data_IF_640125593234
#
_entry.id   IF_640125593234
#
_cell.length_a   1.000
_cell.length_b   1.000
_cell.length_c   1.000
_cell.angle_alpha   90.00
_cell.angle_beta   90.00
_cell.angle_gamma   90.00
#
_symmetry.space_group_name_H-M   'P 1'
#
loop_
_entity.id
_entity.type
_entity.pdbx_description
1 polymer ?
#
# COMPACT_ATOMS: atom_id res chain seq x y z
N UNK A 1 4.04 -23.91 -10.75
CA UNK A 1 4.13 -22.80 -10.24
C UNK A 1 3.08 -21.68 -9.59
N UNK A 2 3.06 -21.48 -8.59
CA UNK A 2 2.20 -20.51 -7.52
C UNK A 2 3.18 -19.07 -7.70
N UNK A 3 1.87 -17.96 -8.11
CA UNK A 3 1.99 -16.78 -8.52
C UNK A 3 1.16 -16.17 -7.68
N UNK A 4 1.39 -15.26 -6.93
CA UNK A 4 0.22 -14.02 -6.37
C UNK A 4 0.77 -13.11 -6.97
N UNK A 5 -0.20 -11.85 -6.99
CA UNK A 5 0.30 -10.81 -7.74
C UNK A 5 -0.75 -9.83 -7.28
N UNK A 6 -0.18 -8.23 -7.20
CA UNK A 6 -0.86 -6.90 -7.55
C UNK A 6 -1.66 -7.01 -9.08
N UNK A 7 -2.67 -6.85 -9.21
CA UNK A 7 -3.76 -6.91 -10.78
C UNK A 7 -4.45 -7.94 -11.02
N UNK A 8 -4.08 -9.15 -10.52
CA UNK A 8 -4.61 -10.44 -10.82
C UNK A 8 -6.08 -11.34 -9.77
N UNK A 9 -7.15 -9.63 -9.69
CA UNK A 9 -7.78 -9.33 -9.52
C UNK A 9 -8.99 -10.09 -9.93
N UNK A 10 -9.10 -10.73 -10.89
CA UNK A 10 -10.05 -11.47 -12.04
C UNK A 10 -9.81 -12.73 -12.60
N UNK A 11 -10.75 -13.48 -13.10
CA UNK A 11 -10.10 -14.59 -13.70
C UNK A 11 -9.82 -14.25 -14.89
N UNK A 12 -10.46 -13.27 -15.39
CA UNK A 12 -9.50 -12.85 -17.11
C UNK A 12 -8.30 -11.89 -16.86
N UNK A 13 -7.71 -11.30 -16.14
CA UNK A 13 -6.16 -10.99 -15.41
C UNK A 13 -5.36 -12.30 -14.94
N UNK A 14 -6.14 -13.14 -14.26
CA UNK A 14 -5.23 -14.48 -13.82
C UNK A 14 -4.83 -15.31 -15.21
N UNK A 15 -5.71 -15.17 -16.01
CA UNK A 15 -4.90 -15.98 -17.17
C UNK A 15 -4.01 -15.10 -18.13
N UNK A 16 -4.60 -14.12 -17.74
CA UNK A 16 -2.91 -12.93 -19.04
C UNK A 16 -1.76 -13.44 -17.95
N UNK A 17 -1.68 -13.74 -17.03
CA UNK A 17 -0.81 -13.44 -16.53
C UNK A 17 -0.16 -15.32 -16.69
N UNK A 18 -0.79 -16.21 -16.40
CA UNK A 18 -0.68 -17.25 -16.35
C UNK A 18 -0.28 -18.07 -17.46
N UNK A 19 -0.77 -16.86 -18.84
CA UNK A 19 -0.75 -17.19 -20.10
C UNK A 19 1.37 -17.23 -20.78
N UNK A 20 1.63 -15.88 -19.52
CA UNK A 20 2.85 -15.29 -19.43
C UNK A 20 3.74 -16.06 -19.27
N UNK A 21 2.98 -17.10 -17.93
CA UNK A 21 3.94 -17.84 -17.16
C UNK A 21 4.15 -19.44 -17.94
N UNK A 22 3.50 -19.89 -18.52
CA UNK A 22 3.62 -20.64 -19.05
C UNK A 22 4.40 -21.03 -20.34
N UNK A 23 4.89 -19.92 -20.31
CA UNK A 23 5.82 -19.60 -22.32
C UNK A 23 6.79 -19.91 -21.17
N UNK A 24 7.31 -19.88 -20.12
CA UNK A 24 8.30 -19.51 -19.88
C UNK A 24 8.24 -21.12 -18.66
N UNK A 25 7.79 -21.44 -18.37
CA UNK A 25 7.37 -22.71 -17.27
C UNK A 25 6.46 -23.54 -18.47
N UNK A 26 6.98 -24.06 -19.71
CA UNK A 26 6.34 -25.08 -20.03
C UNK A 26 6.00 -26.24 -19.55
N UNK A 27 6.60 -27.04 -18.45
CA UNK A 27 6.92 -27.97 -18.14
C UNK A 27 5.85 -28.13 -17.17
N UNK A 28 5.58 -26.78 -16.04
CA UNK A 28 5.16 -26.80 -14.98
C UNK A 28 3.57 -26.67 -15.14
N UNK A 29 2.75 -26.97 -13.65
CA UNK A 29 1.77 -26.42 -13.64
C UNK A 29 1.53 -25.05 -13.36
N UNK A 30 0.50 -24.06 -13.49
CA UNK A 30 0.80 -22.65 -13.28
C UNK A 30 -0.56 -22.02 -12.55
N UNK A 31 -0.35 -21.87 -11.55
CA UNK A 31 -1.84 -21.39 -10.59
C UNK A 31 -1.13 -19.66 -10.76
N UNK A 32 -2.15 -18.72 -10.74
CA UNK A 32 -2.20 -17.81 -10.39
C UNK A 32 -3.25 -16.86 -9.69
N UNK A 33 -3.08 -16.45 -8.22
CA UNK A 33 -4.03 -15.80 -7.87
C UNK A 33 -4.00 -14.36 -7.21
N UNK A 34 -5.06 -13.66 -6.27
CA UNK A 34 -4.73 -12.64 -5.92
C UNK A 34 -3.62 -12.07 -5.13
N UNK A 35 -3.02 -10.98 -5.22
CA UNK A 35 -1.78 -10.96 -3.75
C UNK A 35 -2.26 -11.23 -2.41
N UNK A 36 -3.32 -10.70 -2.15
CA UNK A 36 -4.18 -10.65 -0.91
C UNK A 36 -4.35 -12.57 -0.50
N UNK A 37 -4.30 -13.11 -1.34
CA UNK A 37 -4.44 -14.35 -1.14
C UNK A 37 -3.69 -15.07 -0.66
N UNK A 38 -1.88 -14.51 -1.45
CA UNK A 38 -0.77 -15.20 -1.21
C UNK A 38 -0.25 -14.45 0.02
N UNK A 39 -0.92 -13.19 0.39
CA UNK A 39 -0.54 -12.72 1.71
C UNK A 39 -1.10 -13.40 3.25
N UNK A 40 -2.27 -13.69 3.05
CA UNK A 40 -3.19 -14.77 4.10
C UNK A 40 -2.36 -15.78 3.74
N UNK A 41 -1.55 -16.72 2.70
CA UNK A 41 -1.52 -17.68 3.27
C UNK A 41 0.47 -18.09 3.45
N UNK A 42 0.75 -16.90 3.07
CA UNK A 42 1.98 -16.55 3.56
C UNK A 42 2.08 -16.51 5.01
N UNK A 43 1.08 -15.30 5.64
CA UNK A 43 1.07 -14.86 7.28
C UNK A 43 0.55 -15.94 7.77
N UNK A 44 -0.59 -17.02 7.34
CA UNK A 44 -1.21 -17.94 8.83
C UNK A 44 -0.57 -18.61 9.67
N UNK A 45 -0.46 -18.74 10.69
CA UNK A 45 -0.35 -19.37 11.75
C UNK A 45 -1.16 -20.50 12.58
N UNK A 46 -2.25 -21.02 11.55
CA UNK A 46 -3.08 -21.67 12.33
C UNK A 46 -4.03 -21.04 13.09
N UNK A 47 -4.45 -19.94 13.49
CA UNK A 47 -5.46 -19.37 14.12
C UNK A 47 -6.22 -18.23 12.38
N UNK A 48 -7.46 -17.85 12.86
CA UNK A 48 -8.12 -16.66 11.91
C UNK A 48 -7.70 -15.74 12.50
N UNK A 49 -6.93 -14.76 11.25
CA UNK A 49 -6.45 -14.11 11.46
C UNK A 49 -6.99 -12.52 9.92
N UNK A 50 -6.79 -11.26 10.53
CA UNK A 50 -7.12 -10.21 9.32
C UNK A 50 -5.24 -9.56 8.49
N UNK A 51 -4.96 -10.19 7.38
CA UNK A 51 -3.81 -9.97 7.03
C UNK A 51 -4.05 -8.41 5.98
N UNK A 52 -2.75 -7.62 6.44
CA UNK A 52 -3.47 -6.43 5.68
C UNK A 52 -2.09 -5.70 4.89
N UNK A 53 -2.04 -5.45 3.30
CA UNK A 53 -1.21 -5.45 2.77
C UNK A 53 -0.70 -3.74 2.73
N UNK A 54 0.45 -3.78 3.23
CA UNK A 54 0.81 -2.00 3.00
C UNK A 54 1.96 -1.85 2.41
N UNK A 55 1.62 -1.14 1.00
CA UNK A 55 2.71 -0.51 -0.33
C UNK A 55 2.14 0.70 -0.85
N UNK A 56 2.02 0.86 -2.66
CA UNK A 56 1.53 1.91 -2.76
C UNK A 56 0.60 2.53 -2.52
N UNK A 57 -0.28 1.47 -2.58
CA UNK A 57 -2.03 1.29 -1.70
C UNK A 57 -2.11 0.58 -0.58
N UNK A 58 -3.15 0.08 0.08
CA UNK A 58 -3.36 -0.63 1.30
C UNK A 58 -4.84 -1.73 0.85
N UNK A 59 -4.82 -2.78 1.06
CA UNK A 59 -5.75 -3.59 1.24
C UNK A 59 -5.86 -4.29 2.25
N UNK A 60 -6.98 -5.33 2.67
CA UNK A 60 -6.93 -6.15 3.84
C UNK A 60 -8.04 -7.11 3.58
N UNK A 61 -7.70 -8.73 4.07
CA UNK A 61 -8.49 -9.68 4.02
C UNK A 61 -9.08 -10.47 5.47
N UNK A 62 -9.54 -11.16 5.66
CA UNK A 62 -9.51 -12.02 6.90
C UNK A 62 -9.50 -13.51 6.06
N UNK A 63 -8.64 -14.46 7.17
CA UNK A 63 -8.36 -15.90 6.48
C UNK A 63 -8.43 -16.79 7.92
N UNK A 64 -9.74 -17.63 7.52
CA UNK A 64 -9.73 -18.51 8.89
C UNK A 64 -9.05 -19.83 8.24
N UNK A 65 -8.28 -20.03 7.58
CA UNK A 65 -7.31 -21.21 7.37
C UNK A 65 -8.07 -22.05 6.47
N UNK A 66 -9.33 -21.80 5.71
CA UNK A 66 -10.11 -22.30 4.45
C UNK A 66 -10.18 -20.89 3.58
N UNK A 67 -10.92 -20.01 4.07
CA UNK A 67 -11.18 -19.10 2.95
C UNK A 67 -11.00 -17.79 3.37
N UNK A 68 -10.17 -16.92 2.20
CA UNK A 68 -10.33 -15.84 2.06
C UNK A 68 -11.05 -14.89 2.14
N UNK A 69 -11.14 -13.89 2.50
CA UNK A 69 -12.74 -12.90 2.28
C UNK A 69 -12.26 -11.16 2.92
N UNK A 70 -12.86 -10.39 1.87
CA UNK A 70 -12.81 -9.25 1.35
C UNK A 70 -13.68 -8.66 2.33
N UNK A 71 -13.88 -8.68 3.94
CA UNK A 71 -15.02 -7.70 4.44
C UNK A 71 -14.96 -6.02 3.82
N UNK A 72 -13.87 -5.57 4.42
CA UNK A 72 -13.92 -4.13 3.71
C UNK A 72 -13.47 -3.76 2.55
N UNK A 73 -14.07 -2.88 1.33
CA UNK A 73 -13.49 -3.09 0.14
C UNK A 73 -12.92 -2.04 -0.22
N UNK A 74 -11.83 -2.57 -1.14
CA UNK A 74 -10.45 -1.46 -1.67
C UNK A 74 -11.32 -0.30 -2.16
N UNK A 75 -11.13 0.94 -1.81
CA UNK A 75 -11.70 1.68 -2.51
C UNK A 75 -10.25 2.76 -3.42
N UNK A 76 -9.14 2.18 -3.16
CA UNK A 76 -7.78 2.62 -3.97
C UNK A 76 -7.23 4.23 -3.38
N UNK A 77 -6.78 4.93 -3.84
CA UNK A 77 -5.64 5.84 -3.20
C UNK A 77 -6.74 7.41 -3.12
N UNK A 78 -8.04 7.18 -3.68
CA UNK A 78 -8.21 8.79 -3.78
C UNK A 78 -9.67 8.50 -2.51
N UNK A 79 -10.13 7.55 -2.57
CA UNK A 79 -11.29 7.47 -1.34
C UNK A 79 -10.81 6.54 -0.41
N UNK A 80 -9.56 5.73 -0.16
CA UNK A 80 -9.54 4.89 0.59
C UNK A 80 -7.60 4.68 0.68
N UNK A 81 -7.36 3.55 0.90
CA UNK A 81 -5.77 3.18 0.60
C UNK A 81 -5.34 4.01 2.38
N UNK A 82 -5.85 4.20 3.13
CA UNK A 82 -5.26 4.53 4.66
C UNK A 82 -4.18 3.70 5.06
N UNK A 83 -3.32 4.28 5.73
CA UNK A 83 -1.97 3.86 6.06
C UNK A 83 -1.05 3.33 4.71
N UNK A 84 -1.20 3.39 3.46
CA UNK A 84 -0.55 2.81 2.54
C UNK A 84 0.74 4.28 2.20
N UNK A 85 1.70 3.71 1.25
CA UNK A 85 2.32 4.91 0.18
C UNK A 85 1.64 5.92 0.09
N UNK A 86 0.70 6.00 -0.68
CA UNK A 86 0.16 6.85 -1.21
C UNK A 86 -0.90 7.75 -0.26
N UNK A 87 -1.33 7.19 0.58
CA UNK A 87 -1.86 7.92 1.56
C UNK A 87 -0.92 9.07 2.39
N UNK A 88 -0.03 8.73 3.04
CA UNK A 88 1.05 9.05 3.66
C UNK A 88 1.73 10.16 2.58
N UNK A 89 1.77 10.13 1.46
CA UNK A 89 2.32 11.20 0.21
C UNK A 89 1.04 12.09 0.09
N UNK A 90 -0.17 12.11 0.08
CA UNK A 90 -0.86 12.99 0.18
C UNK A 90 -0.52 13.65 1.53
N UNK A 91 -0.97 13.40 2.28
CA UNK A 91 -0.90 13.99 3.67
C UNK A 91 0.64 14.60 3.93
N UNK A 92 1.70 14.00 3.15
CA UNK A 92 2.65 14.96 2.86
C UNK A 92 2.89 16.62 2.17
N UNK A 93 2.35 16.24 1.44
CA UNK A 93 2.33 17.00 0.19
C UNK A 93 1.13 18.14 0.72
N UNK A 94 0.23 17.74 0.86
CA UNK A 94 -0.49 18.70 1.95
C UNK A 94 -0.47 19.80 2.41
N UNK A 95 0.51 19.11 3.84
CA UNK A 95 1.04 20.08 4.82
C UNK A 95 2.03 20.76 4.32
N UNK A 96 2.98 20.12 3.67
CA UNK A 96 4.52 21.14 2.62
C UNK A 96 3.23 22.53 2.31
N UNK A 97 2.20 22.06 1.29
CA UNK A 97 1.87 23.09 1.03
C UNK A 97 0.72 23.81 1.59
N UNK A 98 0.75 24.26 2.25
CA UNK A 98 -0.07 24.31 4.12
C UNK A 98 0.66 25.02 4.77
N UNK A 99 2.07 24.87 4.51
CA UNK A 99 2.59 25.51 5.41
C UNK A 99 2.62 25.20 6.93
N UNK A 100 2.25 23.69 7.04
CA UNK A 100 2.09 22.68 8.44
C UNK A 100 2.85 22.09 8.48
N UNK A 101 4.22 21.76 7.64
CA UNK A 101 5.30 21.06 8.32
C UNK A 101 5.65 21.89 9.13
N UNK A 102 6.73 21.33 10.41
CA UNK A 102 7.82 22.30 11.08
C UNK A 102 8.97 22.65 9.97
N UNK A 103 9.73 23.72 10.46
CA UNK A 103 10.77 24.20 9.59
C UNK A 103 11.47 23.37 9.02
N UNK A 104 12.23 22.28 9.78
CA UNK A 104 13.16 21.52 9.53
C UNK A 104 12.90 20.40 8.72
N UNK A 105 11.68 19.89 8.83
CA UNK A 105 10.96 19.09 7.89
C UNK A 105 10.68 19.72 6.26
N UNK A 106 10.39 21.35 6.36
CA UNK A 106 9.96 21.94 5.59
C UNK A 106 10.59 21.82 4.61
N UNK A 107 11.76 22.62 5.00
CA UNK A 107 13.46 23.07 4.13
C UNK A 107 13.82 22.35 3.89
N UNK A 108 13.83 20.50 4.58
CA UNK A 108 14.71 19.57 3.78
C UNK A 108 14.02 19.06 2.32
N UNK A 109 12.17 19.03 3.09
CA UNK A 109 11.58 19.04 1.92
C UNK A 109 11.62 19.81 0.41
N UNK A 110 11.52 20.98 0.48
CA UNK A 110 11.84 22.08 -0.52
C UNK A 110 13.26 21.62 -0.86
N UNK A 111 14.51 21.86 -0.23
CA UNK A 111 15.78 21.72 -0.86
C UNK A 111 16.17 19.89 -1.30
N UNK A 112 15.38 18.99 -1.16
CA UNK A 112 15.57 18.02 -1.85
C UNK A 112 14.67 17.37 -3.03
N UNK A 113 13.64 18.19 -3.16
CA UNK A 113 12.14 18.32 -3.83
C UNK A 113 12.38 19.03 -4.85
N UNK A 114 12.38 20.59 -4.51
CA UNK A 114 12.00 21.78 -5.15
C UNK A 114 10.79 21.99 -6.10
N UNK A 115 9.53 20.68 -5.31
CA UNK A 115 8.62 20.71 -5.63
C UNK A 115 7.63 22.35 -5.03
N UNK A 116 7.21 23.24 -6.10
CA UNK A 116 5.99 23.63 -6.10
C UNK A 116 4.74 23.13 -6.54
N UNK A 117 4.11 23.93 -6.03
CA UNK A 117 2.03 23.58 -6.23
C UNK A 117 1.73 23.20 -7.69
N UNK A 118 2.31 24.15 -8.54
CA UNK A 118 1.98 23.98 -10.02
C UNK A 118 2.57 22.67 -10.64
N UNK A 119 3.59 22.08 -10.10
CA UNK A 119 4.29 21.30 -9.99
C UNK A 119 3.81 19.88 -9.58
N UNK A 120 3.27 20.10 -8.19
CA UNK A 120 2.67 18.96 -7.66
C UNK A 120 1.25 18.73 -8.18
N UNK A 121 0.29 19.72 -8.41
CA UNK A 121 -0.74 19.64 -8.96
C UNK A 121 -0.95 18.86 -10.31
N UNK A 122 0.41 19.35 -11.56
CA UNK A 122 0.35 18.58 -12.72
C UNK A 122 0.98 17.02 -12.75
N UNK A 123 1.54 16.36 -11.75
CA UNK A 123 1.69 15.08 -11.53
C UNK A 123 1.20 14.54 -10.74
N UNK A 124 -0.83 15.43 -9.71
CA UNK A 124 -1.27 13.92 -9.27
C UNK A 124 -2.48 14.44 -10.13
N UNK A 125 -2.75 15.56 -10.67
CA UNK A 125 -3.87 15.14 -11.80
C UNK A 125 -3.74 15.48 -13.07
N UNK A 126 -2.92 15.38 -13.77
CA UNK A 126 -2.89 15.56 -15.09
C UNK A 126 -1.61 14.15 -15.76
N UNK A 127 -0.78 13.59 -15.26
CA UNK A 127 -0.25 12.76 -15.01
C UNK A 127 -0.53 11.86 -14.49
N UNK A 128 -0.40 10.37 -15.46
CA UNK A 128 -0.38 8.95 -14.76
C UNK A 128 0.06 8.96 -13.54
N UNK A 129 -0.48 7.26 -13.01
CA UNK A 129 0.82 6.58 -11.81
C UNK A 129 0.58 7.74 -10.88
N UNK A 130 -0.50 8.84 -10.38
CA UNK A 130 -0.14 9.71 -9.48
C UNK A 130 -0.03 8.95 -7.80
N UNK A 131 -0.54 7.90 -8.28
CA UNK A 131 -0.88 7.05 -6.62
C UNK A 131 1.21 6.74 -6.49
N UNK A 132 1.58 6.35 -7.48
CA UNK A 132 2.96 6.13 -7.38
C UNK A 132 3.79 7.26 -7.30
N UNK A 133 3.56 8.13 -7.52
CA UNK A 133 4.49 10.10 -7.15
C UNK A 133 4.14 9.86 -6.11
N UNK A 134 2.43 9.62 -5.44
CA UNK A 134 2.75 9.82 -3.61
C UNK A 134 3.48 9.22 -2.96
N UNK A 135 3.70 7.51 -3.46
CA UNK A 135 4.00 6.61 -2.20
C UNK A 135 5.85 7.02 -2.08
N UNK A 136 5.82 7.65 -3.06
CA UNK A 136 7.80 7.90 -3.14
C UNK A 136 7.74 8.44 -2.61
N UNK A 137 7.33 9.47 -1.62
CA UNK A 137 7.67 10.37 -0.57
C UNK A 137 7.81 9.72 0.83
N UNK A 138 7.54 7.98 0.99
CA UNK A 138 7.80 7.25 2.04
C UNK A 138 9.35 6.90 2.20
N UNK A 139 9.98 7.20 1.29
CA UNK A 139 11.69 7.35 1.49
C UNK A 139 12.01 8.27 2.75
N UNK A 140 11.51 10.00 1.87
CA UNK A 140 11.63 10.72 2.99
C UNK A 140 11.31 10.48 4.16
N UNK A 141 9.56 10.56 4.47
CA UNK A 141 9.21 9.81 5.78
C UNK A 141 9.91 8.99 6.90
N UNK A 142 10.24 7.78 5.95
CA UNK A 142 11.38 6.99 6.54
C UNK A 142 12.35 7.08 7.69
N UNK A 143 13.34 8.43 6.58
CA UNK A 143 14.64 8.99 7.44
C UNK A 143 13.90 10.24 8.24
N UNK A 144 12.77 10.56 8.37
CA UNK A 144 12.53 11.41 9.51
C UNK A 144 11.23 10.81 10.20
N UNK A 145 11.26 9.47 10.54
CA UNK A 145 10.57 8.55 11.38
C UNK A 145 10.09 8.93 12.34
N UNK A 146 11.49 9.26 13.36
CA UNK A 146 11.89 9.74 14.88
C UNK A 146 11.33 11.03 15.09
N UNK A 147 10.74 12.09 13.75
CA UNK A 147 10.48 13.33 14.20
C UNK A 147 9.08 12.89 14.68
N UNK A 148 8.81 14.25 16.14
CA UNK A 148 7.21 13.84 16.43
C UNK A 148 6.53 13.79 15.53
N UNK A 149 6.10 14.38 14.21
CA UNK A 149 5.28 14.53 13.81
C UNK A 149 4.97 13.93 12.82
N UNK A 150 5.86 13.12 12.15
CA UNK A 150 6.01 12.14 11.24
C UNK A 150 5.54 10.40 12.19
N UNK A 151 6.48 10.43 13.41
CA UNK A 151 6.07 9.71 14.27
C UNK A 151 4.22 9.47 14.53
N UNK A 152 4.32 10.53 14.99
CA UNK A 152 2.49 10.68 15.59
C UNK A 152 1.98 10.16 13.93
N UNK A 153 1.91 10.79 13.22
CA UNK A 153 1.28 10.33 11.83
C UNK A 153 1.32 8.83 11.58
N UNK A 154 2.35 7.89 11.93
CA UNK A 154 2.56 6.82 11.58
C UNK A 154 1.73 5.87 12.47
N UNK A 155 1.83 6.54 13.91
CA UNK A 155 1.19 5.29 15.41
C UNK A 155 -0.57 6.08 15.09
N UNK A 156 -1.10 7.18 14.39
CA UNK A 156 -2.39 7.33 14.20
C UNK A 156 -3.00 6.33 13.58
N UNK A 157 -2.03 6.02 12.56
CA UNK A 157 -2.76 5.15 11.07
C UNK A 157 -2.92 3.75 11.60
N UNK A 158 -1.84 3.27 12.15
CA UNK A 158 -2.48 2.19 12.64
C UNK A 158 -3.80 1.81 13.01
N UNK A 159 -4.45 0.43 13.03
CA UNK A 159 -5.77 0.24 12.94
C UNK A 159 -5.89 0.42 14.68
N UNK A 160 -6.92 1.07 14.57
CA UNK A 160 -7.60 1.38 16.26
C UNK A 160 -7.88 -0.19 16.70
N UNK A 161 -7.55 -0.71 17.91
CA UNK A 161 -7.22 -1.94 18.54
C UNK A 161 -8.83 -2.11 18.90
N UNK A 162 -9.35 -1.44 18.98
CA UNK A 162 -10.92 -1.59 19.63
C UNK A 162 -11.70 -2.23 18.19
N UNK A 163 -11.82 -2.41 17.04
CA UNK A 163 -12.62 -2.90 16.36
C UNK A 163 -11.82 -4.74 15.84
N UNK A 164 -10.97 -5.06 16.33
CA UNK A 164 -10.37 -6.29 15.92
C UNK A 164 -10.43 -7.16 16.96
N UNK A 165 -11.22 -7.85 17.64
CA UNK A 165 -10.79 -9.43 18.31
C UNK A 165 -10.37 -10.27 16.94
N UNK A 166 -9.10 -10.34 17.45
CA UNK A 166 -8.14 -11.21 16.42
C UNK A 166 -6.69 -10.94 16.63
N UNK A 167 -5.88 -11.86 15.83
CA UNK A 167 -4.35 -11.76 15.33
C UNK A 167 -4.32 -10.62 13.85
N UNK A 168 -3.92 -9.56 14.12
CA UNK A 168 -3.22 -8.61 12.97
C UNK A 168 -2.14 -9.15 12.42
N UNK A 169 -1.80 -9.27 11.06
CA UNK A 169 -0.57 -9.58 10.70
C UNK A 169 -0.44 -8.91 9.15
N UNK A 170 0.59 -7.58 9.34
CA UNK A 170 1.06 -6.66 8.68
C UNK A 170 1.87 -7.21 7.50
N UNK A 171 1.77 -7.27 6.41
CA UNK A 171 2.58 -7.62 4.88
C UNK A 171 3.05 -6.56 4.63
N UNK A 172 4.40 -6.00 4.38
CA UNK A 172 5.00 -4.73 3.61
C UNK A 172 5.65 -5.39 2.73
N UNK A 173 5.10 -4.59 1.55
CA UNK A 173 5.76 -4.76 0.33
C UNK A 173 5.94 -3.17 0.23
N UNK A 174 7.44 -3.01 0.38
CA UNK A 174 8.14 -2.16 -0.14
C UNK A 174 9.50 -2.41 -1.01
#
# INVERSE_FOLDING_TARGET
VYFYGAGSSSPELCEVIATGLRRVFANAEVRVGHDLDGAAYSTYTGEPAVTCILGTGSNSCMFDGEVVSEEVPALAYILGDEGSGSWFGKKLLSSFLYHQLPTDIHDDFESQYGLDKLSITKRVYQEPNANVFLASFMTFLGRHSEHDVVKAWLTTTTCSPSMLSGTIVIYSVM
#
